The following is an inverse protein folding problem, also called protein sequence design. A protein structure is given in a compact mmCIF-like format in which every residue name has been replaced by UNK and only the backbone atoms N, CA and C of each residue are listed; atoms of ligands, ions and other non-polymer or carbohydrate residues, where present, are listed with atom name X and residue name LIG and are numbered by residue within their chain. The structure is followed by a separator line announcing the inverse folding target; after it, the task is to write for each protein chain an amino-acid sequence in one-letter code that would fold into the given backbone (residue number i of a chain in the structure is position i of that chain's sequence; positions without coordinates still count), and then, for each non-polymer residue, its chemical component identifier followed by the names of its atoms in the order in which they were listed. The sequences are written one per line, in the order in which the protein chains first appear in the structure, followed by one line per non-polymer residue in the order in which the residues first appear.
data_IF_796925677171
#
_entry.id   IF_796925677171
#
_cell.length_a   1.000
_cell.length_b   1.000
_cell.length_c   1.000
_cell.angle_alpha   90.00
_cell.angle_beta   90.00
_cell.angle_gamma   90.00
#
_symmetry.space_group_name_H-M   'P 1'
#
loop_
_entity.id
_entity.type
_entity.pdbx_description
1 polymer ?
#
# COMPACT_ATOMS: atom_id res chain seq x y z
N UNK A 1 -1.35 7.12 23.72
CA UNK A 1 -1.31 8.20 23.10
C UNK A 1 0.09 8.46 22.95
N UNK A 2 0.71 7.68 21.90
CA UNK A 2 1.95 7.47 21.40
C UNK A 2 2.48 9.13 20.23
N UNK A 3 3.26 9.95 21.78
CA UNK A 3 3.18 10.84 20.48
C UNK A 3 4.70 10.51 19.51
N UNK A 4 4.21 10.94 17.98
CA UNK A 4 5.06 10.97 17.12
C UNK A 4 6.56 11.76 17.28
N UNK A 5 7.78 11.21 17.67
CA UNK A 5 8.53 12.27 18.56
C UNK A 5 9.74 12.37 17.30
N UNK A 6 10.05 11.76 16.34
CA UNK A 6 10.76 11.57 15.43
C UNK A 6 10.93 12.82 13.84
N UNK A 7 9.42 13.47 13.56
CA UNK A 7 9.63 14.52 13.23
C UNK A 7 10.03 15.53 13.50
N UNK A 8 10.30 15.78 14.55
CA UNK A 8 10.02 17.01 15.52
C UNK A 8 11.97 17.68 15.14
N UNK A 9 13.09 16.59 14.75
CA UNK A 9 14.19 17.43 14.91
C UNK A 9 14.61 18.13 13.37
N UNK A 10 13.43 18.13 12.90
CA UNK A 10 13.93 18.78 11.35
C UNK A 10 13.09 20.13 11.17
N UNK A 11 13.14 21.23 11.14
CA UNK A 11 12.71 22.88 11.49
C UNK A 11 12.57 22.91 9.49
N UNK A 12 11.35 23.31 9.00
CA UNK A 12 10.86 23.72 7.89
C UNK A 12 11.32 25.13 7.99
N UNK A 13 12.32 25.97 7.27
CA UNK A 13 12.56 27.12 6.62
C UNK A 13 11.61 27.83 5.61
N UNK A 14 10.76 28.56 6.14
CA UNK A 14 10.07 29.15 4.81
C UNK A 14 10.75 30.04 3.78
N UNK A 15 10.59 29.36 2.31
CA UNK A 15 11.47 29.94 1.26
C UNK A 15 10.99 29.94 0.11
N UNK A 16 10.79 31.41 -0.31
CA UNK A 16 10.02 31.85 -1.70
C UNK A 16 10.65 31.46 -3.13
N UNK A 17 12.03 31.76 -2.80
CA UNK A 17 13.20 31.29 -3.84
C UNK A 17 13.95 30.40 -4.03
N UNK A 18 14.10 29.81 -5.60
CA UNK A 18 15.16 28.26 -5.40
C UNK A 18 16.18 29.19 -5.31
N UNK A 19 17.19 28.14 -5.17
CA UNK A 19 19.16 28.53 -5.10
C UNK A 19 19.79 29.67 -5.78
N UNK A 20 18.81 29.98 -6.92
CA UNK A 20 19.46 31.19 -8.34
C UNK A 20 18.59 32.26 -8.31
N UNK A 21 17.68 32.59 -6.81
CA UNK A 21 16.85 33.63 -6.28
C UNK A 21 15.57 34.15 -7.09
N UNK A 22 15.04 33.00 -7.88
CA UNK A 22 14.01 32.86 -9.01
C UNK A 22 12.87 32.53 -7.83
N UNK A 23 11.52 32.94 -8.23
CA UNK A 23 9.92 32.86 -7.89
C UNK A 23 9.94 31.33 -8.03
N UNK A 24 9.77 30.81 -6.62
CA UNK A 24 9.56 29.16 -6.79
C UNK A 24 7.75 28.62 -6.72
N UNK A 25 7.17 28.75 -7.38
CA UNK A 25 5.68 27.95 -7.51
C UNK A 25 5.80 26.66 -7.12
N UNK A 26 4.81 25.85 -6.75
CA UNK A 26 4.71 24.85 -6.13
C UNK A 26 4.06 23.78 -7.27
N UNK A 27 5.15 23.16 -7.47
CA UNK A 27 5.23 22.23 -8.69
C UNK A 27 5.17 20.26 -7.80
N UNK A 28 4.21 19.77 -7.50
CA UNK A 28 4.10 18.79 -6.76
C UNK A 28 4.60 17.30 -7.75
N UNK A 29 4.61 17.59 -9.11
CA UNK A 29 4.79 16.62 -9.98
C UNK A 29 6.36 15.90 -9.82
N UNK A 30 6.29 14.60 -9.30
CA UNK A 30 7.74 14.02 -9.57
C UNK A 30 7.82 12.77 -10.74
N UNK A 31 8.97 12.19 -10.47
CA UNK A 31 8.77 10.52 -11.09
C UNK A 31 9.50 9.58 -10.21
N UNK A 32 8.44 8.64 -10.19
CA UNK A 32 8.79 7.51 -9.52
C UNK A 32 8.64 6.30 -10.59
N UNK A 33 10.09 5.14 -10.10
CA UNK A 33 9.79 3.98 -11.27
C UNK A 33 9.38 4.18 -12.31
N UNK A 34 10.09 5.22 -12.73
CA UNK A 34 9.12 5.26 -14.45
C UNK A 34 8.03 5.94 -14.38
N UNK A 35 7.40 6.66 -13.85
CA UNK A 35 6.25 6.98 -14.16
C UNK A 35 5.97 8.27 -13.19
N UNK A 36 5.67 9.42 -14.21
CA UNK A 36 5.43 10.26 -13.53
C UNK A 36 3.98 10.82 -13.06
N UNK A 37 3.81 11.07 -11.84
CA UNK A 37 2.77 11.61 -10.48
C UNK A 37 2.38 12.60 -10.62
N UNK A 38 1.31 13.35 -10.29
CA UNK A 38 0.85 14.86 -10.19
C UNK A 38 1.38 15.12 -8.58
N UNK A 39 1.64 13.99 -7.60
CA UNK A 39 2.10 13.90 -6.61
C UNK A 39 3.10 12.72 -5.81
N UNK A 40 4.01 13.88 -5.13
CA UNK A 40 4.91 13.04 -4.12
C UNK A 40 4.42 12.07 -3.10
N UNK A 41 3.08 11.19 -3.28
CA UNK A 41 2.41 10.46 -2.43
C UNK A 41 2.21 9.20 -2.81
N UNK A 42 2.12 8.16 -2.49
CA UNK A 42 1.60 6.98 -2.71
C UNK A 42 0.77 6.31 -1.26
N UNK A 43 0.13 5.81 -1.41
CA UNK A 43 -1.03 4.68 -0.16
C UNK A 43 -0.03 3.34 -0.35
N UNK A 44 0.45 3.32 1.07
CA UNK A 44 0.95 2.00 1.52
C UNK A 44 0.44 1.03 1.73
N UNK A 45 0.54 -0.03 1.55
CA UNK A 45 0.36 -1.26 1.90
C UNK A 45 -0.45 -1.77 2.68
N UNK A 46 -1.61 -1.65 2.94
CA UNK A 46 -2.45 -2.12 4.44
C UNK A 46 -3.14 -2.70 3.62
N UNK A 47 -3.27 -4.22 4.67
CA UNK A 47 -4.11 -5.51 4.25
C UNK A 47 -5.56 -5.33 5.24
N UNK A 48 -6.52 -5.81 5.03
CA UNK A 48 -7.15 -6.44 5.50
C UNK A 48 -8.45 -5.14 5.98
N UNK A 49 -8.22 -4.44 5.12
CA UNK A 49 -9.44 -3.46 4.71
C UNK A 49 -10.64 -3.63 5.15
N UNK A 50 -11.52 -4.60 5.09
CA UNK A 50 -13.15 -4.41 5.00
C UNK A 50 -13.38 -4.80 6.36
N UNK A 51 -12.01 -4.32 7.22
CA UNK A 51 -12.59 -4.23 9.17
C UNK A 51 -12.75 -3.02 9.18
N UNK A 52 -12.31 -2.22 8.12
CA UNK A 52 -12.83 -0.75 8.22
C UNK A 52 -13.95 -0.03 7.23
N UNK A 53 -14.41 -0.93 6.48
CA UNK A 53 -15.27 -0.99 4.92
C UNK A 53 -15.59 -2.18 4.25
N UNK A 54 -16.99 -2.66 4.43
CA UNK A 54 -17.35 -3.86 3.34
C UNK A 54 -16.63 -3.99 2.02
N UNK A 55 -16.57 -2.37 1.47
CA UNK A 55 -15.87 -2.03 0.23
C UNK A 55 -14.37 -2.91 0.14
N UNK A 56 -13.83 -2.92 1.28
CA UNK A 56 -12.08 -3.06 1.52
C UNK A 56 -11.35 -2.22 0.51
N UNK A 57 -10.32 -2.96 0.06
CA UNK A 57 -9.49 -2.35 -1.13
C UNK A 57 -10.06 -2.00 -2.21
N UNK A 58 -11.35 -2.52 -2.49
CA UNK A 58 -12.06 -1.90 -4.09
C UNK A 58 -11.95 -0.07 -4.06
N UNK A 59 -12.64 -0.13 -2.84
CA UNK A 59 -12.86 1.31 -1.99
C UNK A 59 -11.50 2.17 -2.01
N UNK A 60 -10.56 1.85 -1.42
CA UNK A 60 -9.21 2.70 -1.77
C UNK A 60 -8.76 2.48 -2.57
N UNK A 61 -8.67 1.39 -3.82
CA UNK A 61 -8.14 1.62 -5.46
C UNK A 61 -8.58 2.40 -6.26
N UNK A 62 -10.24 2.84 -5.92
CA UNK A 62 -10.88 3.54 -6.80
C UNK A 62 -10.71 4.99 -6.28
N UNK A 63 -10.51 5.36 -4.80
CA UNK A 63 -10.54 6.40 -4.62
C UNK A 63 -9.00 7.22 -4.88
N UNK A 64 -7.90 6.00 -4.78
CA UNK A 64 -6.60 6.19 -5.44
C UNK A 64 -6.39 6.76 -6.75
N UNK A 65 -7.16 6.02 -7.60
CA UNK A 65 -7.51 6.07 -9.01
C UNK A 65 -7.61 7.68 -9.86
N UNK A 66 -8.90 7.68 -8.80
CA UNK A 66 -9.75 9.37 -8.71
C UNK A 66 -8.70 10.59 -8.72
N UNK A 67 -7.71 9.97 -8.24
CA UNK A 67 -6.51 11.27 -8.25
C UNK A 67 -5.16 10.70 -8.51
N UNK A 68 -4.85 9.71 -8.92
CA UNK A 68 -3.70 9.40 -9.98
C UNK A 68 -2.75 8.84 -9.10
N UNK A 69 -2.59 8.74 -7.64
CA UNK A 69 -2.38 8.25 -6.38
C UNK A 69 -1.98 6.64 -6.64
N UNK A 70 -0.19 6.63 -6.71
CA UNK A 70 -0.45 5.32 -6.36
C UNK A 70 -0.64 4.25 -5.57
N UNK A 71 -1.71 3.39 -5.53
CA UNK A 71 -1.67 2.47 -5.11
C UNK A 71 -1.09 1.25 -4.45
N UNK A 72 -0.46 1.01 -3.15
CA UNK A 72 0.27 -0.59 -2.96
C UNK A 72 -0.69 -1.14 -2.64
N UNK A 73 -1.12 -2.48 -3.31
CA UNK A 73 -2.18 -3.85 -2.92
C UNK A 73 -1.06 -4.58 -1.84
N UNK A 74 -1.86 -4.81 -0.84
CA UNK A 74 -0.78 -5.74 -0.15
C UNK A 74 -1.18 -6.90 0.24
N UNK A 75 -0.41 -8.09 0.01
CA UNK A 75 -0.31 -9.90 0.09
C UNK A 75 -1.45 -10.08 1.45
N UNK A 76 -1.67 -9.47 2.10
CA UNK A 76 -2.42 -9.63 3.19
C UNK A 76 -3.92 -8.91 3.28
N UNK A 77 -4.05 -8.75 1.63
CA UNK A 77 -5.73 -8.21 1.70
C UNK A 77 -6.55 -9.16 1.94
N UNK A 78 -7.84 -8.43 2.23
CA UNK A 78 -9.67 -8.86 2.22
C UNK A 78 -9.93 -8.79 1.06
N UNK A 79 -9.49 -8.47 -0.23
CA UNK A 79 -9.96 -8.47 -1.73
C UNK A 79 -8.87 -9.13 -2.58
N UNK A 80 -9.29 -9.78 -3.57
CA UNK A 80 -8.71 -10.56 -5.03
C UNK A 80 -8.10 -9.46 -5.43
N UNK A 81 -6.44 -10.05 -5.97
CA UNK A 81 -5.67 -9.06 -6.62
C UNK A 81 -6.73 -8.86 -7.84
N UNK A 82 -7.00 -9.60 -8.35
CA UNK A 82 -7.85 -9.21 -9.74
C UNK A 82 -8.94 -8.26 -9.26
N UNK A 83 -9.84 -8.32 -8.34
CA UNK A 83 -11.05 -7.39 -8.13
C UNK A 83 -10.71 -6.00 -7.69
N UNK A 84 -9.06 -5.96 -6.88
CA UNK A 84 -8.98 -4.27 -6.44
C UNK A 84 -8.67 -3.80 -7.95
N UNK A 85 -8.04 -4.70 -8.74
CA UNK A 85 -7.32 -4.16 -10.24
C UNK A 85 -8.60 -4.15 -11.35
N UNK A 86 -9.71 -4.80 -10.68
CA UNK A 86 -10.91 -4.28 -11.72
C UNK A 86 -11.13 -3.05 -11.13
N UNK A 87 -11.76 -2.91 -10.07
CA UNK A 87 -12.03 -1.73 -9.81
C UNK A 87 -11.22 -0.36 -9.71
N UNK A 88 -10.03 -0.25 -10.62
CA UNK A 88 -9.07 0.45 -10.87
C UNK A 88 -9.76 1.21 -12.22
N UNK A 89 -9.19 2.40 -12.58
CA UNK A 89 -9.48 3.02 -13.57
C UNK A 89 -8.13 2.32 -14.92
N UNK A 90 -8.39 2.13 -15.98
CA UNK A 90 -7.24 2.17 -16.82
C UNK A 90 -6.04 3.07 -16.88
N UNK A 91 -4.90 2.90 -16.54
CA UNK A 91 -3.93 3.80 -16.56
C UNK A 91 -3.78 4.56 -15.20
N UNK A 92 -4.13 3.83 -14.16
CA UNK A 92 -3.93 4.24 -12.78
C UNK A 92 -2.92 3.15 -12.29
N UNK A 93 -1.81 4.06 -11.58
CA UNK A 93 -0.60 3.70 -11.21
C UNK A 93 -1.12 2.16 -10.17
N UNK A 94 -0.36 1.38 -10.37
CA UNK A 94 -0.83 -0.20 -9.72
C UNK A 94 0.62 -0.70 -9.05
N UNK A 95 0.83 -0.37 -7.75
CA UNK A 95 2.15 -1.16 -7.34
C UNK A 95 1.28 -2.51 -6.21
N UNK A 96 2.39 -3.17 -5.97
CA UNK A 96 1.99 -4.49 -5.28
C UNK A 96 3.36 -5.33 -4.08
N UNK A 97 2.54 -5.36 -2.90
CA UNK A 97 3.36 -5.38 -1.97
C UNK A 97 3.54 -7.13 -1.37
N UNK A 98 4.73 -7.77 -1.49
CA UNK A 98 5.02 -8.92 -1.52
C UNK A 98 5.16 -9.18 0.56
N UNK A 99 4.24 -9.77 0.97
CA UNK A 99 4.54 -10.20 2.50
C UNK A 99 5.19 -11.91 1.76
N UNK A 100 6.07 -11.95 1.72
CA UNK A 100 7.05 -13.58 1.26
C UNK A 100 6.75 -14.82 2.26
N UNK A 101 5.73 -15.63 1.96
CA UNK A 101 5.57 -17.06 2.18
C UNK A 101 6.47 -17.62 2.36
N UNK A 102 6.96 -18.50 3.48
CA UNK A 102 7.99 -19.43 3.50
C UNK A 102 8.56 -20.11 2.34
N UNK A 103 9.64 -20.13 1.93
CA UNK A 103 10.52 -20.67 0.74
C UNK A 103 9.57 -22.28 0.45
N UNK A 104 9.48 -22.93 1.43
CA UNK A 104 8.38 -24.18 1.06
C UNK A 104 7.04 -23.86 0.13
N UNK A 105 6.37 -22.85 0.01
CA UNK A 105 5.46 -22.08 -0.37
C UNK A 105 5.48 -21.19 -1.74
N UNK A 106 7.20 -21.66 -1.92
CA UNK A 106 7.60 -20.60 -3.12
C UNK A 106 6.31 -20.79 -4.22
N UNK A 107 5.47 -21.93 -4.86
CA UNK A 107 4.36 -22.17 -5.69
C UNK A 107 3.65 -21.16 -5.31
N UNK A 108 2.94 -20.46 -4.24
CA UNK A 108 2.05 -19.73 -3.58
C UNK A 108 2.70 -17.97 -4.35
N UNK A 109 4.12 -18.17 -3.99
CA UNK A 109 4.74 -17.22 -4.07
C UNK A 109 4.99 -16.46 -5.51
N UNK A 110 5.06 -17.72 -6.46
CA UNK A 110 5.07 -17.93 -7.67
C UNK A 110 3.71 -17.13 -8.04
N UNK A 111 2.73 -17.80 -7.97
CA UNK A 111 1.08 -17.80 -8.24
C UNK A 111 0.68 -16.63 -8.18
N UNK A 112 0.95 -15.64 -6.56
CA UNK A 112 0.67 -14.35 -6.54
C UNK A 112 1.19 -13.34 -7.56
N UNK A 113 2.79 -13.49 -7.74
CA UNK A 113 3.05 -12.51 -8.61
C UNK A 113 2.87 -12.56 -9.99
N UNK A 114 2.42 -13.93 -10.57
CA UNK A 114 2.25 -14.01 -11.78
C UNK A 114 0.56 -13.64 -11.85
N UNK A 115 -0.42 -13.65 -10.90
CA UNK A 115 -1.45 -12.60 -11.05
C UNK A 115 -1.47 -11.08 -10.73
N UNK A 116 -0.51 -10.91 -10.02
CA UNK A 116 0.31 -8.93 -10.23
C UNK A 116 0.24 -8.79 -11.11
N UNK A 117 1.35 -9.59 -12.25
CA UNK A 117 1.56 -9.10 -13.24
C UNK A 117 0.78 -9.06 -14.35
N UNK A 118 -0.19 -10.29 -14.32
CA UNK A 118 -1.61 -10.25 -15.14
C UNK A 118 -2.32 -9.15 -14.93
N UNK A 119 -2.92 -8.95 -13.69
CA UNK A 119 -3.63 -7.54 -13.49
C UNK A 119 -2.92 -6.10 -13.64
N UNK A 120 -1.77 -5.94 -14.27
CA UNK A 120 -1.06 -5.02 -14.74
C UNK A 120 -0.83 -4.61 -12.99
N UNK A 121 -0.06 -4.93 -12.23
CA UNK A 121 0.86 -4.10 -11.61
C UNK A 121 2.01 -4.15 -11.60
N UNK A 122 2.49 -2.99 -11.57
CA UNK A 122 4.14 -2.34 -12.05
C UNK A 122 5.07 -2.51 -11.43
N UNK A 123 5.02 -2.41 -10.20
CA UNK A 123 6.36 -2.50 -9.64
C UNK A 123 5.75 -3.62 -8.02
N UNK A 124 6.91 -3.94 -7.38
CA UNK A 124 6.84 -4.70 -6.25
C UNK A 124 7.40 -4.65 -5.49
N UNK A 125 6.97 -4.36 -4.35
CA UNK A 125 7.48 -4.16 -2.83
C UNK A 125 7.39 -4.87 -2.09
N UNK A 126 8.84 -5.69 -1.76
CA UNK A 126 8.91 -6.73 -0.78
C UNK A 126 9.01 -6.67 0.28
N UNK A 127 8.32 -6.98 1.43
CA UNK A 127 8.32 -6.83 3.18
C UNK A 127 9.28 -7.79 3.60
N UNK A 128 10.47 -7.40 3.93
CA UNK A 128 11.30 -7.78 5.41
C UNK A 128 11.32 -7.70 6.46
N UNK A 129 10.23 -6.69 6.97
CA UNK A 129 10.40 -6.39 8.42
C UNK A 129 9.39 -7.18 9.60
N UNK A 130 8.89 -8.15 8.51
CA UNK A 130 7.42 -9.00 9.27
C UNK A 130 7.53 -10.68 9.15
N UNK A 131 8.74 -10.78 9.38
CA UNK A 131 8.99 -12.10 9.50
C UNK A 131 8.34 -13.15 10.75
N UNK A 132 7.98 -12.09 11.77
CA UNK A 132 7.33 -13.09 12.49
C UNK A 132 6.15 -11.82 13.05
N UNK A 133 5.04 -12.08 13.33
CA UNK A 133 3.92 -10.85 14.03
C UNK A 133 5.10 -10.14 15.08
N UNK A 134 4.72 -8.52 15.23
CA UNK A 134 4.89 -7.99 16.22
C UNK A 134 4.57 -8.32 18.11
N UNK A 135 4.98 -7.75 18.59
CA UNK A 135 4.12 -7.54 19.67
C UNK A 135 3.03 -6.72 19.99
N UNK A 136 1.77 -7.02 20.03
CA UNK A 136 0.52 -6.06 19.65
C UNK A 136 -0.46 -6.52 20.80
N UNK A 137 0.04 -5.53 22.04
CA UNK A 137 -1.40 -6.57 23.24
C UNK A 137 -2.51 -6.43 23.09
N UNK A 138 -3.09 -4.88 22.18
CA UNK A 138 -4.15 -4.91 21.53
C UNK A 138 -4.65 -5.78 21.50
N UNK A 139 -3.88 -6.74 20.21
CA UNK A 139 -4.56 -7.93 19.65
C UNK A 139 -4.39 -8.84 20.16
N UNK A 140 -3.73 -9.03 21.01
CA UNK A 140 -3.68 -10.31 21.94
C UNK A 140 -4.87 -10.00 22.76
N UNK A 141 -4.94 -9.00 23.50
CA UNK A 141 -5.87 -8.86 24.95
C UNK A 141 -7.57 -9.01 24.11
N UNK A 142 -7.67 -9.03 22.77
CA UNK A 142 -8.75 -9.17 22.57
C UNK A 142 -8.77 -10.20 21.12
N UNK A 143 -7.64 -11.09 21.89
CA UNK A 143 -7.80 -12.26 20.53
C UNK A 143 -7.74 -12.19 19.19
N UNK A 144 -7.73 -11.17 18.83
CA UNK A 144 -7.93 -10.39 17.33
C UNK A 144 -6.57 -11.14 16.72
N UNK A 145 -6.82 -11.77 15.31
CA UNK A 145 -6.12 -12.61 13.93
C UNK A 145 -6.85 -12.23 13.03
N UNK A 146 -6.19 -11.49 11.74
CA UNK A 146 -6.86 -11.43 10.45
C UNK A 146 -6.88 -12.40 9.97
N UNK A 147 -5.42 -13.54 10.08
CA UNK A 147 -5.39 -14.76 9.88
C UNK A 147 -6.46 -15.95 9.99
N UNK A 148 -6.72 -15.97 11.31
CA UNK A 148 -6.95 -17.15 11.80
C UNK A 148 -8.71 -17.29 11.15
N UNK A 149 -9.32 -16.43 11.05
CA UNK A 149 -11.14 -16.16 10.74
C UNK A 149 -11.33 -16.43 9.24
N UNK A 150 -11.59 -17.28 8.48
CA UNK A 150 -12.20 -17.06 7.21
C UNK A 150 -13.68 -16.21 7.13
N UNK A 151 -13.54 -15.18 7.80
CA UNK A 151 -14.50 -14.16 7.39
C UNK A 151 -14.86 -13.28 6.65
N UNK A 152 -15.57 -12.90 6.38
CA UNK A 152 -15.93 -11.90 5.09
C UNK A 152 -14.72 -10.42 5.44
N UNK A 153 -13.92 -10.66 6.50
CA UNK A 153 -13.55 -9.34 6.65
C UNK A 153 -11.55 -9.67 6.63
N UNK A 154 -12.00 -10.72 6.92
CA UNK A 154 -10.02 -11.41 6.70
C UNK A 154 -9.56 -11.23 5.65
N UNK A 155 -8.27 -11.48 6.11
CA UNK A 155 -7.33 -12.33 4.67
C UNK A 155 -8.16 -12.92 3.19
N UNK A 156 -8.20 -12.39 2.23
CA UNK A 156 -8.55 -12.73 1.19
C UNK A 156 -7.18 -13.75 0.58
N UNK A 157 -6.54 -14.97 1.24
CA UNK A 157 -6.02 -15.36 0.47
C UNK A 157 -6.52 -15.90 -0.93
N UNK A 158 -6.84 -15.40 -2.11
CA UNK A 158 -7.26 -15.26 -3.49
C UNK A 158 -7.37 -16.57 -4.24
#
# INVERSE_FOLDING_TARGET
MVYQTSITHARLVPGRKDDAGNERFLDTTTTVLGQTLPFPVAIAPIGVQKIFNLDGEAATAKATASLVIPYILSTASSTSIEDVAAANVPGSPRWYQLCWPSREHDDITISLLKRAKAAGYTALFVTLDTYVLGWRPSDLDNGYNPFIHPDHSGVEIG
#
